data_IF_646818094192
#
_entry.id   IF_646818094192
#
_cell.length_a   1.000
_cell.length_b   1.000
_cell.length_c   1.000
_cell.angle_alpha   90.00
_cell.angle_beta   90.00
_cell.angle_gamma   90.00
#
_symmetry.space_group_name_H-M   'P 1'
#
loop_
_entity.id
_entity.type
_entity.pdbx_description
1 polymer ?
#
# COMPACT_ATOMS: atom_id res chain seq x y z
N UNK A 1 -24.81 -33.98 30.40
CA UNK A 1 -23.51 -33.70 29.70
C UNK A 1 -24.15 -32.07 28.71
N UNK A 2 -23.73 -31.05 29.98
CA UNK A 2 -24.19 -29.67 29.57
C UNK A 2 -22.56 -28.88 29.83
N UNK A 3 -21.98 -29.15 30.82
CA UNK A 3 -20.35 -28.55 30.86
C UNK A 3 -19.32 -28.28 30.06
N UNK A 4 -19.19 -29.85 29.35
CA UNK A 4 -18.14 -29.79 27.89
C UNK A 4 -18.77 -28.75 26.76
N UNK A 5 -20.03 -28.69 26.49
CA UNK A 5 -20.25 -28.52 24.99
C UNK A 5 -20.04 -26.19 25.57
N UNK A 6 -20.55 -26.04 26.85
CA UNK A 6 -20.45 -24.74 27.35
C UNK A 6 -18.42 -24.65 26.94
N UNK A 7 -18.04 -25.48 28.19
CA UNK A 7 -16.71 -25.07 27.72
C UNK A 7 -15.47 -25.05 26.23
N UNK A 8 -16.36 -25.73 25.73
CA UNK A 8 -15.41 -25.94 23.93
C UNK A 8 -16.23 -24.61 23.25
N UNK A 9 -17.54 -23.93 23.42
CA UNK A 9 -17.85 -22.96 23.06
C UNK A 9 -16.86 -21.35 23.68
N UNK A 10 -16.90 -21.45 25.06
CA UNK A 10 -15.55 -20.59 25.26
C UNK A 10 -14.54 -21.14 24.79
N UNK A 11 -13.91 -21.98 24.47
CA UNK A 11 -12.80 -21.98 24.12
C UNK A 11 -12.38 -21.08 22.53
N UNK A 12 -13.62 -21.39 21.77
CA UNK A 12 -13.24 -21.21 20.72
C UNK A 12 -13.71 -20.13 20.38
N UNK A 13 -14.73 -19.16 20.74
CA UNK A 13 -14.77 -17.79 21.11
C UNK A 13 -13.93 -16.90 21.37
N UNK A 14 -12.43 -17.66 22.43
CA UNK A 14 -11.57 -17.02 22.96
C UNK A 14 -10.26 -16.75 21.65
N UNK A 15 -10.04 -18.19 21.35
CA UNK A 15 -9.41 -18.15 19.83
C UNK A 15 -9.98 -17.02 18.54
N UNK A 16 -11.53 -17.23 19.04
CA UNK A 16 -12.40 -16.24 17.75
C UNK A 16 -11.34 -14.55 18.22
N UNK A 17 -11.49 -14.15 19.24
CA UNK A 17 -11.16 -12.94 19.52
C UNK A 17 -9.69 -12.77 19.41
N UNK A 18 -8.70 -13.76 19.67
CA UNK A 18 -7.35 -13.70 19.64
C UNK A 18 -7.03 -13.26 18.01
N UNK A 19 -7.95 -14.08 16.89
CA UNK A 19 -7.25 -14.36 15.71
C UNK A 19 -8.07 -12.43 15.19
N UNK A 20 -9.26 -12.14 15.55
CA UNK A 20 -9.92 -10.91 15.44
C UNK A 20 -8.82 -9.69 15.90
N UNK A 21 -7.99 -10.16 16.82
CA UNK A 21 -7.22 -8.96 17.83
C UNK A 21 -5.46 -9.08 16.40
N UNK A 22 -5.63 -10.04 15.68
CA UNK A 22 -4.37 -10.14 14.55
C UNK A 22 -4.89 -8.77 13.65
N UNK A 23 -3.86 -7.83 13.37
CA UNK A 23 -3.55 -6.98 12.38
C UNK A 23 -3.01 -7.13 11.03
N UNK A 24 -3.10 -6.90 9.79
CA UNK A 24 -2.33 -7.33 8.50
C UNK A 24 -1.12 -6.43 8.43
N UNK A 25 -0.73 -4.97 9.04
CA UNK A 25 0.58 -4.38 9.19
C UNK A 25 0.82 -4.50 7.48
N UNK A 26 2.13 -4.80 7.62
CA UNK A 26 2.82 -4.60 6.47
C UNK A 26 2.99 -6.08 5.77
N UNK A 27 2.59 -6.83 6.42
CA UNK A 27 2.78 -8.40 5.95
C UNK A 27 1.78 -8.96 4.89
N UNK A 28 1.78 -10.21 4.62
CA UNK A 28 1.43 -10.04 3.14
C UNK A 28 -0.08 -10.83 3.94
N UNK A 29 -1.60 -10.84 2.85
CA UNK A 29 -2.11 -11.55 3.32
C UNK A 29 -2.11 -12.82 3.74
N UNK A 30 -1.69 -13.99 2.89
CA UNK A 30 -1.46 -15.05 2.93
C UNK A 30 -0.29 -15.44 4.02
N UNK A 31 0.83 -14.60 4.09
CA UNK A 31 1.15 -14.83 5.31
C UNK A 31 0.03 -14.62 6.90
N UNK A 32 -0.65 -13.38 7.00
CA UNK A 32 -1.69 -13.61 8.17
C UNK A 32 -2.43 -14.65 8.18
N UNK A 33 -2.86 -15.44 7.01
CA UNK A 33 -3.60 -16.37 6.77
C UNK A 33 -2.72 -17.84 7.75
N UNK A 34 -1.33 -18.04 6.92
CA UNK A 34 -0.82 -18.63 8.25
C UNK A 34 -0.59 -18.90 9.60
N UNK A 35 -0.54 -17.36 10.21
CA UNK A 35 -0.61 -17.25 11.70
C UNK A 35 -1.89 -17.49 12.02
N UNK A 36 -2.97 -17.00 11.64
CA UNK A 36 -4.79 -17.25 11.88
C UNK A 36 -4.82 -18.57 12.14
N UNK A 37 -4.38 -19.63 11.04
CA UNK A 37 -4.67 -21.07 11.16
C UNK A 37 -3.35 -22.00 12.19
N UNK A 38 -2.37 -21.24 12.30
CA UNK A 38 -2.01 -21.69 13.41
C UNK A 38 -2.15 -21.61 14.53
N UNK A 39 -2.80 -20.75 14.50
CA UNK A 39 -3.60 -19.86 16.15
C UNK A 39 -4.93 -20.50 16.22
N UNK A 40 -5.58 -21.08 15.21
CA UNK A 40 -6.80 -21.15 14.70
C UNK A 40 -6.91 -23.23 15.31
N UNK A 41 -5.90 -24.04 15.29
CA UNK A 41 -5.36 -25.34 15.52
C UNK A 41 -6.81 -25.80 15.37
N UNK A 42 -7.15 -25.89 13.88
CA UNK A 42 -8.19 -26.59 13.31
C UNK A 42 -9.48 -26.43 14.13
N UNK A 43 -9.46 -25.42 15.09
CA UNK A 43 -11.12 -25.46 16.00
C UNK A 43 -12.11 -24.36 15.47
N UNK A 44 -11.55 -23.54 14.19
CA UNK A 44 -12.55 -22.45 13.73
C UNK A 44 -12.55 -22.94 12.03
N UNK A 45 -13.81 -22.78 11.50
CA UNK A 45 -14.14 -23.30 10.59
C UNK A 45 -13.29 -22.25 9.48
N UNK A 46 -13.09 -22.59 8.37
CA UNK A 46 -12.77 -22.15 6.76
C UNK A 46 -13.35 -20.77 6.71
N UNK A 47 -14.52 -21.43 6.44
CA UNK A 47 -15.16 -20.15 6.33
C UNK A 47 -15.52 -18.83 7.13
N UNK A 48 -15.34 -18.86 8.52
CA UNK A 48 -15.02 -17.92 9.66
C UNK A 48 -13.69 -17.09 9.09
N UNK A 49 -12.34 -18.29 8.81
CA UNK A 49 -11.27 -17.30 9.03
C UNK A 49 -11.21 -16.59 7.36
N UNK A 50 -12.13 -17.17 6.58
CA UNK A 50 -12.25 -16.16 5.24
C UNK A 50 -12.92 -14.75 5.54
N UNK A 51 -13.71 -15.03 6.35
CA UNK A 51 -14.38 -13.95 6.71
C UNK A 51 -13.35 -12.62 7.48
N UNK A 52 -12.70 -13.24 8.87
CA UNK A 52 -11.48 -12.47 9.43
C UNK A 52 -10.63 -12.07 8.30
N UNK A 53 -10.25 -12.37 7.29
CA UNK A 53 -8.85 -12.45 6.78
C UNK A 53 -9.70 -11.38 5.90
N UNK A 54 -10.81 -11.28 4.83
CA UNK A 54 -11.33 -10.47 4.35
C UNK A 54 -11.76 -8.93 4.66
N UNK A 55 -12.10 -9.42 5.98
CA UNK A 55 -12.10 -7.86 7.11
C UNK A 55 -10.79 -7.59 7.18
N UNK A 56 -10.04 -7.73 7.46
CA UNK A 56 -8.61 -7.55 7.17
C UNK A 56 -8.15 -6.38 5.96
N UNK A 57 -8.69 -6.59 5.04
CA UNK A 57 -7.86 -6.29 3.61
C UNK A 57 -8.39 -4.68 3.05
N UNK A 58 -8.17 -4.11 2.46
CA UNK A 58 -8.26 -2.93 2.10
C UNK A 58 -9.89 -3.20 1.30
N UNK A 59 -11.02 -2.59 1.32
CA UNK A 59 -11.93 -2.42 0.80
C UNK A 59 -12.36 -2.81 -0.82
N UNK A 60 -11.00 -2.12 -1.81
CA UNK A 60 -10.85 -2.41 -2.88
C UNK A 60 -10.69 -4.04 -3.12
N UNK A 61 -9.76 -4.43 -2.31
CA UNK A 61 -9.17 -5.99 -2.16
C UNK A 61 -10.28 -6.67 -2.00
N UNK A 62 -10.90 -6.14 -1.26
CA UNK A 62 -12.13 -7.17 -0.97
C UNK A 62 -13.08 -6.93 -2.01
N UNK A 63 -13.63 -6.27 -2.60
CA UNK A 63 -14.61 -5.98 -3.64
C UNK A 63 -14.23 -7.01 -4.95
N UNK A 64 -12.34 -7.06 -5.31
CA UNK A 64 -12.12 -7.47 -6.19
C UNK A 64 -12.40 -8.95 -5.92
N UNK A 65 -12.40 -9.49 -4.33
CA UNK A 65 -12.15 -11.44 -4.47
C UNK A 65 -13.23 -11.56 -4.09
N UNK A 66 -14.55 -10.75 -3.48
CA UNK A 66 -15.92 -11.03 -3.39
C UNK A 66 -16.48 -11.55 -4.32
N UNK A 67 -16.11 -11.47 -6.18
CA UNK A 67 -16.82 -12.42 -6.87
C UNK A 67 -15.97 -13.41 -7.39
N UNK A 68 -14.77 -13.47 -6.69
CA UNK A 68 -14.05 -14.81 -6.95
C UNK A 68 -14.57 -15.94 -6.05
N UNK A 69 -14.59 -17.11 -6.49
CA UNK A 69 -15.08 -18.35 -5.83
C UNK A 69 -13.76 -19.42 -5.84
N UNK A 70 -12.85 -19.42 -4.90
CA UNK A 70 -11.75 -20.11 -5.07
C UNK A 70 -11.15 -20.36 -3.22
N UNK A 71 -10.64 -21.35 -2.78
CA UNK A 71 -9.75 -22.02 -1.67
C UNK A 71 -9.51 -20.56 -0.72
N UNK A 72 -9.48 -20.49 0.13
CA UNK A 72 -9.25 -19.51 0.91
C UNK A 72 -7.44 -19.25 0.87
N UNK A 73 -6.77 -20.42 0.68
CA UNK A 73 -5.10 -20.07 0.48
C UNK A 73 -5.44 -19.55 -1.04
N UNK A 74 -6.13 -19.67 -1.67
CA UNK A 74 -5.65 -18.80 -3.28
C UNK A 74 -6.37 -17.29 -3.08
N UNK A 75 -7.43 -17.39 -2.18
CA UNK A 75 -7.90 -16.00 -1.90
C UNK A 75 -6.67 -14.97 -1.60
N UNK A 76 -5.76 -15.63 -0.29
CA UNK A 76 -4.85 -14.57 0.32
C UNK A 76 -3.69 -14.33 -0.36
N UNK A 77 -3.47 -15.53 -1.70
CA UNK A 77 -2.43 -15.23 -2.70
C UNK A 77 -2.73 -14.22 -3.34
N UNK A 78 -4.03 -14.32 -3.91
CA UNK A 78 -4.90 -13.35 -4.94
C UNK A 78 -4.72 -11.79 -4.07
N UNK A 79 -4.96 -11.34 -3.10
CA UNK A 79 -4.60 -10.52 -2.36
C UNK A 79 -2.99 -10.30 -2.41
N UNK A 80 -2.20 -10.64 -1.93
CA UNK A 80 -0.88 -10.83 -2.21
C UNK A 80 -0.68 -9.41 -3.51
N UNK A 81 -0.92 -10.57 -4.43
CA UNK A 81 -0.90 -9.74 -5.73
C UNK A 81 -1.61 -8.42 -6.13
N UNK A 82 -2.80 -8.46 -5.82
CA UNK A 82 -3.43 -7.53 -6.05
C UNK A 82 -2.77 -5.99 -5.00
N UNK A 83 -2.44 -6.25 -3.55
CA UNK A 83 -1.67 -5.06 -2.98
C UNK A 83 -0.60 -5.04 -3.48
N UNK A 84 0.49 -5.94 -3.79
CA UNK A 84 1.79 -5.73 -4.49
C UNK A 84 1.92 -4.65 -5.68
N UNK A 85 0.42 -4.86 -6.35
CA UNK A 85 0.50 -4.48 -7.99
C UNK A 85 -0.07 -2.47 -7.13
N UNK A 86 -0.85 -2.75 -6.18
CA UNK A 86 -1.11 -1.26 -5.84
C UNK A 86 -0.35 -0.42 -5.46
N UNK A 87 0.73 -1.18 -4.94
CA UNK A 87 1.98 -0.56 -4.54
C UNK A 87 2.57 0.21 -5.17
N UNK A 88 3.33 -0.62 -6.40
CA UNK A 88 3.78 -0.69 -7.67
C UNK A 88 3.50 0.52 -8.57
N UNK A 89 2.33 1.00 -8.35
CA UNK A 89 1.61 2.35 -9.19
C UNK A 89 1.42 3.11 -8.65
N UNK A 90 1.27 3.08 -6.37
CA UNK A 90 1.68 4.63 -5.96
C UNK A 90 3.14 4.86 -6.13
N UNK A 91 4.34 3.75 -5.72
CA UNK A 91 5.45 4.15 -6.32
C UNK A 91 5.87 4.85 -7.47
N UNK A 92 5.16 4.12 -8.63
CA UNK A 92 4.99 5.02 -9.93
C UNK A 92 4.78 6.43 -10.05
N UNK A 93 3.58 6.65 -9.37
CA UNK A 93 3.06 7.67 -9.50
C UNK A 93 3.95 8.97 -8.58
N UNK A 94 4.52 8.36 -7.69
CA UNK A 94 5.32 9.39 -6.61
C UNK A 94 7.22 9.98 -7.13
N UNK A 95 7.37 9.26 -7.96
CA UNK A 95 8.79 9.14 -9.26
C UNK A 95 7.90 10.32 -10.10
N UNK A 96 7.40 9.90 -10.54
CA UNK A 96 6.61 10.65 -11.58
C UNK A 96 6.60 12.44 -11.55
N UNK A 97 5.90 12.43 -9.69
CA UNK A 97 5.74 13.90 -9.41
C UNK A 97 6.92 14.70 -8.88
N UNK A 98 8.24 13.46 -8.84
CA UNK A 98 8.99 14.30 -8.24
C UNK A 98 9.94 14.75 -9.30
N UNK A 99 10.30 14.00 -10.22
CA UNK A 99 10.72 14.44 -11.66
C UNK A 99 10.06 15.66 -12.00
N UNK A 100 8.90 15.46 -12.39
CA UNK A 100 8.17 16.93 -12.63
C UNK A 100 8.53 17.96 -11.93
N UNK A 101 8.68 18.01 -10.42
CA UNK A 101 9.09 19.25 -9.94
C UNK A 101 10.40 19.24 -10.07
N UNK A 102 11.18 18.40 -10.34
CA UNK A 102 12.74 18.64 -10.56
C UNK A 102 12.79 19.16 -12.29
N UNK A 103 12.55 19.14 -13.21
CA UNK A 103 12.12 19.59 -14.37
C UNK A 103 11.82 21.10 -14.41
N UNK A 104 10.54 21.33 -13.26
CA UNK A 104 10.26 22.65 -13.52
C UNK A 104 11.18 23.99 -12.79
N UNK A 105 11.69 23.35 -11.63
CA UNK A 105 13.15 23.86 -10.97
C UNK A 105 14.29 24.45 -12.03
N UNK A 106 14.58 23.05 -12.79
CA UNK A 106 15.32 22.97 -13.65
C UNK A 106 15.07 23.82 -15.21
N UNK A 107 13.88 24.07 -15.46
CA UNK A 107 13.56 25.23 -16.31
C UNK A 107 13.56 26.40 -15.73
N UNK A 108 12.89 26.75 -14.44
CA UNK A 108 12.93 27.67 -13.85
C UNK A 108 14.48 28.64 -13.83
N UNK A 109 15.44 27.66 -12.97
CA UNK A 109 16.81 28.05 -12.95
C UNK A 109 17.21 28.66 -14.49
N UNK A 110 16.87 27.95 -15.41
CA UNK A 110 17.47 27.90 -17.14
C UNK A 110 16.98 29.13 -17.03
N UNK A 111 15.51 29.71 -17.25
CA UNK A 111 14.76 31.04 -17.40
C UNK A 111 16.15 32.16 -16.58
N UNK A 112 16.04 31.92 -15.15
CA UNK A 112 17.07 32.86 -14.54
C UNK A 112 18.73 32.81 -14.78
N UNK A 113 18.59 32.05 -15.50
CA UNK A 113 20.05 32.08 -15.87
C UNK A 113 20.52 32.78 -17.76
N UNK A 114 19.76 32.59 -18.01
CA UNK A 114 19.07 33.34 -19.44
C UNK A 114 19.03 35.05 -19.64
N UNK A 115 18.02 35.10 -18.17
CA UNK A 115 17.74 36.79 -18.19
C UNK A 115 18.84 37.59 -17.54
N UNK A 116 19.79 36.84 -16.75
CA UNK A 116 20.89 37.28 -16.18
C UNK A 116 22.27 37.67 -17.14
N UNK A 117 22.39 36.64 -18.09
CA UNK A 117 23.47 36.45 -19.47
C UNK A 117 23.00 37.65 -20.24
N UNK A 118 22.11 37.46 -20.88
CA UNK A 118 21.27 39.34 -21.21
C UNK A 118 21.61 40.19 -20.39
N UNK A 119 21.28 40.04 -19.59
CA UNK A 119 21.63 41.60 -18.88
C UNK A 119 23.00 42.19 -18.77
N UNK A 120 23.41 40.80 -18.59
CA UNK A 120 25.07 41.50 -18.58
C UNK A 120 25.84 41.71 -20.00
N UNK A 121 25.41 40.97 -20.46
CA UNK A 121 25.74 41.53 -22.29
C UNK A 121 25.03 42.84 -22.45
N UNK A 122 24.27 43.37 -21.93
CA UNK A 122 24.01 44.50 -22.51
C UNK A 122 24.39 45.92 -21.85
N UNK A 123 24.22 45.44 -20.35
CA UNK A 123 25.74 46.31 -19.25
C UNK A 123 27.25 46.32 -20.12
N UNK A 124 27.80 45.81 -20.42
CA UNK A 124 29.02 45.44 -21.39
C UNK A 124 28.81 46.10 -22.35
N UNK A 125 27.82 45.97 -23.24
CA UNK A 125 27.80 47.07 -24.49
C UNK A 125 27.84 48.61 -24.15
N UNK A 126 26.41 49.09 -23.33
CA UNK A 126 26.49 50.06 -23.04
C UNK A 126 27.62 51.06 -22.00
N UNK A 127 28.55 50.23 -21.87
CA UNK A 127 29.42 50.58 -20.99
C UNK A 127 31.01 51.03 -22.12
N UNK A 128 31.11 50.22 -23.05
CA UNK A 128 31.64 50.33 -24.59
C UNK A 128 31.47 51.88 -24.97
N UNK A 129 30.15 51.76 -25.40
CA UNK A 129 29.61 53.49 -25.94
C UNK A 129 29.80 54.35 -25.45
N UNK A 130 29.94 54.42 -24.32
CA UNK A 130 30.21 55.68 -23.32
C UNK A 130 31.81 56.37 -23.07
N UNK A 131 32.90 55.17 -23.47
CA UNK A 131 33.67 55.72 -23.63
C UNK A 131 34.53 56.07 -24.91
N UNK A 132 34.14 56.23 -25.88
CA UNK A 132 35.24 56.30 -27.43
C UNK A 132 34.12 57.73 -27.79
#
# INVERSE_FOLDING_TARGET
MRLCSQYTQSEEQKLKDVISGMQLGDRKPSQLLVEMRNKADSKINEEVLKFLLLQRLPTQVQQILAIVNDKLERLAEMADGIMAAATYTISIQAVSSEEASMQATLIEISSRLEARSRSHSRESGRRFRQRG
#
